data_IF_218942952746
#
_entry.id   IF_218942952746
#
_cell.length_a   1.000
_cell.length_b   1.000
_cell.length_c   1.000
_cell.angle_alpha   90.00
_cell.angle_beta   90.00
_cell.angle_gamma   90.00
#
_symmetry.space_group_name_H-M   'P 1'
#
loop_
_entity.id
_entity.type
_entity.pdbx_description
1 polymer ?
#
# COMPACT_ATOMS: atom_id res chain seq x y z
N UNK A 1 4.22 27.73 34.18
CA UNK A 1 3.70 26.34 33.67
C UNK A 1 3.35 25.44 33.78
N UNK A 2 3.27 24.05 34.69
CA UNK A 2 2.01 23.41 34.33
C UNK A 2 0.76 23.92 34.47
N UNK A 3 0.23 24.46 34.88
CA UNK A 3 -1.07 25.07 35.44
C UNK A 3 -1.67 26.20 33.89
N UNK A 4 -0.39 26.34 33.12
CA UNK A 4 -0.24 27.54 31.98
C UNK A 4 0.41 26.65 30.59
N UNK A 5 -0.16 25.22 31.02
CA UNK A 5 0.50 24.03 29.75
C UNK A 5 1.96 24.29 28.92
N UNK A 6 2.15 25.12 30.02
CA UNK A 6 3.70 25.31 29.30
C UNK A 6 4.77 23.61 29.54
N UNK A 7 4.61 22.71 29.05
CA UNK A 7 4.84 21.85 29.12
C UNK A 7 6.37 21.16 29.01
N UNK A 8 7.14 22.15 27.96
CA UNK A 8 9.07 21.68 27.82
C UNK A 8 9.37 22.44 29.08
N UNK A 9 8.81 23.23 29.47
CA UNK A 9 9.40 24.04 30.72
C UNK A 9 9.05 23.30 32.48
N UNK A 10 8.11 22.94 32.04
CA UNK A 10 7.80 21.84 33.52
C UNK A 10 8.23 20.02 33.12
N UNK A 11 8.89 20.29 32.07
CA UNK A 11 10.14 18.64 31.56
C UNK A 11 11.35 19.26 32.28
N UNK A 12 11.66 20.50 31.84
CA UNK A 12 12.63 21.00 32.30
C UNK A 12 12.84 21.35 34.24
N UNK A 13 12.02 21.61 34.69
CA UNK A 13 11.94 21.33 35.85
C UNK A 13 11.50 20.16 36.40
N UNK A 14 12.24 18.64 35.84
CA UNK A 14 12.03 17.67 36.40
C UNK A 14 10.54 17.05 36.98
N UNK A 15 9.54 17.93 35.93
CA UNK A 15 8.40 17.61 36.32
C UNK A 15 8.08 15.68 36.58
N UNK A 16 8.70 14.92 35.97
CA UNK A 16 8.25 13.54 35.46
C UNK A 16 8.62 12.95 36.68
N UNK A 17 9.72 13.29 37.87
CA UNK A 17 10.56 12.49 38.82
C UNK A 17 9.52 12.56 39.89
N UNK A 18 8.70 13.90 40.32
CA UNK A 18 7.34 14.24 40.97
C UNK A 18 6.50 13.12 40.99
N UNK A 19 6.41 12.39 42.52
CA UNK A 19 5.78 11.26 43.03
C UNK A 19 4.01 11.59 43.51
N UNK A 20 3.65 12.76 42.94
CA UNK A 20 2.42 12.97 43.17
C UNK A 20 1.59 12.63 44.42
N UNK A 21 2.35 12.60 45.47
CA UNK A 21 1.76 12.08 46.85
C UNK A 21 0.99 13.16 47.45
N UNK A 22 0.57 14.29 46.64
CA UNK A 22 -0.44 15.51 47.23
C UNK A 22 -0.35 16.34 48.16
N UNK A 23 1.19 16.04 48.83
CA UNK A 23 1.66 16.72 49.87
C UNK A 23 1.65 18.30 49.48
N UNK A 24 1.59 18.72 48.50
CA UNK A 24 2.43 20.41 47.77
C UNK A 24 0.90 20.91 47.72
N UNK A 25 -0.28 20.37 47.25
CA UNK A 25 -1.62 20.45 47.28
C UNK A 25 -1.93 20.96 49.16
N UNK A 26 -2.16 20.30 49.88
CA UNK A 26 -2.17 20.26 51.17
C UNK A 26 -1.29 21.98 51.83
N UNK A 27 -0.26 21.93 51.92
CA UNK A 27 0.95 22.46 52.31
C UNK A 27 0.89 24.40 51.73
N UNK A 28 0.14 24.33 50.55
CA UNK A 28 0.06 25.58 49.73
C UNK A 28 -0.92 26.53 50.18
N UNK A 29 -0.46 27.58 51.00
CA UNK A 29 -1.10 28.35 51.80
C UNK A 29 -2.20 29.41 50.41
N UNK A 30 -2.18 28.97 49.27
CA UNK A 30 -3.54 29.42 48.56
C UNK A 30 -4.36 28.42 47.78
N UNK A 31 -4.09 27.39 48.74
CA UNK A 31 -5.05 26.33 48.09
C UNK A 31 -5.00 25.52 46.74
N UNK A 32 -4.41 26.06 45.73
CA UNK A 32 -4.03 25.41 44.67
C UNK A 32 -3.53 24.20 44.40
N UNK A 33 -4.89 23.52 43.52
CA UNK A 33 -4.46 22.06 43.73
C UNK A 33 -3.50 21.50 42.63
N UNK A 34 -1.96 21.94 43.07
CA UNK A 34 -1.30 21.31 42.41
C UNK A 34 -0.54 20.50 41.75
N UNK A 35 -1.22 19.26 42.33
CA UNK A 35 -0.57 18.10 41.77
C UNK A 35 -1.79 17.52 41.03
N UNK A 36 -3.16 18.51 40.86
CA UNK A 36 -3.89 17.71 39.58
C UNK A 36 -2.82 18.52 38.45
N UNK A 37 -2.68 19.52 38.32
CA UNK A 37 -1.79 20.17 36.77
C UNK A 37 -1.19 19.72 36.95
N UNK A 38 -0.44 18.92 37.74
CA UNK A 38 1.45 18.23 37.57
C UNK A 38 0.46 16.64 36.98
N UNK A 39 -0.54 16.09 37.30
CA UNK A 39 -1.01 14.80 36.66
C UNK A 39 -1.72 14.97 35.14
N UNK A 40 -2.29 16.49 34.66
CA UNK A 40 -2.34 16.64 33.67
C UNK A 40 -1.51 16.80 32.80
N UNK A 41 -0.63 17.64 33.49
CA UNK A 41 0.57 18.02 32.74
C UNK A 41 1.50 16.54 32.29
N UNK A 42 1.56 15.67 33.12
CA UNK A 42 2.40 14.85 32.92
C UNK A 42 1.38 13.45 31.92
N UNK A 43 0.03 13.90 31.94
CA UNK A 43 -1.04 12.79 30.84
C UNK A 43 -0.34 13.86 29.23
N UNK A 44 -0.32 14.88 29.33
CA UNK A 44 0.20 14.72 28.14
C UNK A 44 1.62 15.29 27.73
N UNK A 45 2.57 15.36 28.60
CA UNK A 45 3.93 15.15 27.93
C UNK A 45 4.12 13.46 27.57
N UNK A 46 3.25 12.60 28.23
CA UNK A 46 3.50 11.30 28.02
C UNK A 46 2.39 11.06 26.67
N UNK A 47 1.47 11.64 26.37
CA UNK A 47 0.72 11.22 24.95
C UNK A 47 1.80 11.94 23.63
N UNK A 48 2.21 13.46 23.69
CA UNK A 48 3.03 13.87 23.11
C UNK A 48 4.42 13.20 22.65
N UNK A 49 5.25 12.32 23.89
CA UNK A 49 5.78 11.77 23.47
C UNK A 49 5.51 10.03 23.00
N UNK A 50 4.01 9.64 22.98
CA UNK A 50 3.75 8.51 22.68
C UNK A 50 3.52 8.88 20.66
N UNK A 51 2.97 10.13 20.66
CA UNK A 51 2.36 10.93 18.95
C UNK A 51 3.31 10.77 18.59
N UNK A 52 5.07 11.10 18.89
CA UNK A 52 6.34 11.81 18.49
C UNK A 52 6.78 10.67 17.78
N UNK A 53 7.02 8.99 19.10
CA UNK A 53 7.24 7.91 19.00
C UNK A 53 6.55 6.97 17.82
N UNK A 54 4.82 7.54 17.51
CA UNK A 54 4.35 6.74 16.18
C UNK A 54 4.57 7.31 14.86
N UNK A 55 4.82 8.82 14.96
CA UNK A 55 4.79 9.44 13.74
C UNK A 55 6.48 9.11 13.00
N UNK A 56 7.90 8.88 14.41
CA UNK A 56 8.90 8.12 13.96
C UNK A 56 8.32 6.66 13.52
N UNK A 57 7.86 5.70 13.76
CA UNK A 57 7.66 4.20 13.24
C UNK A 57 6.72 4.43 12.21
N UNK A 58 5.61 5.40 11.96
CA UNK A 58 5.42 6.33 10.56
C UNK A 58 6.19 6.38 9.76
N UNK A 59 7.55 7.34 9.85
CA UNK A 59 8.53 7.57 8.64
C UNK A 59 9.25 6.72 8.29
N UNK A 60 9.57 5.62 9.64
CA UNK A 60 10.69 4.35 9.16
C UNK A 60 9.73 3.49 7.92
N UNK A 61 8.36 2.88 8.46
CA UNK A 61 7.50 2.44 7.63
C UNK A 61 7.73 2.78 5.81
N UNK A 62 7.18 4.20 5.94
CA UNK A 62 7.32 4.74 4.43
C UNK A 62 8.67 4.49 4.04
N UNK A 63 9.69 5.02 4.34
CA UNK A 63 11.20 4.90 4.49
C UNK A 63 11.64 4.19 3.63
N UNK A 64 10.99 2.38 4.53
CA UNK A 64 11.31 1.54 3.89
C UNK A 64 10.89 1.08 3.02
N UNK A 65 9.40 1.80 2.82
CA UNK A 65 8.33 1.20 1.43
C UNK A 65 8.99 2.29 -0.01
N UNK A 66 9.54 3.49 0.47
CA UNK A 66 10.20 4.35 -0.81
C UNK A 66 11.25 3.36 -1.00
N UNK A 67 12.25 3.23 -0.38
CA UNK A 67 13.80 2.07 -0.82
C UNK A 67 13.69 1.16 -1.47
N UNK A 68 12.43 0.41 -0.69
CA UNK A 68 12.03 -0.99 -1.63
C UNK A 68 11.43 -0.62 -2.85
N UNK A 69 11.02 0.55 -3.32
CA UNK A 69 10.33 1.07 -5.09
C UNK A 69 10.95 1.45 -5.84
N UNK A 70 12.12 2.46 -4.69
CA UNK A 70 13.31 3.03 -5.70
C UNK A 70 14.48 1.59 -5.90
N UNK A 71 14.93 0.82 -5.30
CA UNK A 71 15.84 -0.70 -5.61
C UNK A 71 14.77 -1.13 -7.26
N UNK A 72 13.47 -1.48 -6.81
CA UNK A 72 12.89 -2.06 -8.05
C UNK A 72 12.63 -1.30 -9.03
N UNK A 73 12.37 0.04 -9.10
CA UNK A 73 12.36 1.19 -10.41
C UNK A 73 13.93 0.84 -10.74
N UNK A 74 14.67 1.02 -9.72
CA UNK A 74 16.27 0.90 -10.21
C UNK A 74 17.26 -0.15 -11.00
N UNK A 75 16.94 -1.17 -10.19
CA UNK A 75 16.81 -2.31 -11.20
C UNK A 75 15.88 -2.71 -12.50
N UNK A 76 14.92 -2.16 -12.34
CA UNK A 76 13.94 -2.34 -13.68
C UNK A 76 14.78 -1.57 -14.74
N UNK A 77 15.15 0.00 -14.38
CA UNK A 77 15.72 0.77 -15.73
C UNK A 77 17.26 0.26 -15.52
N UNK A 78 17.67 -0.40 -14.84
CA UNK A 78 19.34 -0.84 -15.08
C UNK A 78 18.97 -2.12 -16.00
N UNK A 79 18.10 -3.26 -15.73
CA UNK A 79 17.82 -3.99 -17.26
C UNK A 79 17.18 -3.44 -18.49
N UNK A 80 16.85 -2.39 -18.30
CA UNK A 80 16.33 -1.73 -19.55
C UNK A 80 17.28 -1.32 -20.13
N UNK A 81 18.48 -0.59 -19.84
CA UNK A 81 20.01 0.08 -20.17
C UNK A 81 20.51 -0.51 -20.69
N UNK A 82 20.98 -1.68 -19.56
CA UNK A 82 21.95 -3.10 -20.28
C UNK A 82 20.92 -3.81 -21.26
N UNK A 83 19.76 -4.08 -21.38
CA UNK A 83 18.97 -4.74 -22.73
C UNK A 83 19.38 -3.63 -24.07
N UNK A 84 18.91 -2.08 -23.85
CA UNK A 84 19.34 -1.38 -24.65
C UNK A 84 21.06 -1.22 -25.50
N UNK A 85 21.70 -1.23 -24.28
CA UNK A 85 23.24 -1.70 -24.54
C UNK A 85 23.42 -2.81 -25.20
N UNK A 86 22.82 -4.09 -24.96
CA UNK A 86 23.12 -4.87 -25.83
C UNK A 86 22.70 -5.11 -26.98
N UNK A 87 21.18 -4.48 -27.58
CA UNK A 87 21.20 -4.52 -28.47
C UNK A 87 21.70 -3.35 -29.50
N UNK A 88 22.31 -1.96 -29.34
CA UNK A 88 22.82 -1.00 -29.66
C UNK A 88 24.47 -1.26 -29.43
N UNK A 89 25.14 -2.61 -29.32
CA UNK A 89 26.32 -3.01 -29.24
C UNK A 89 26.34 -4.09 -30.65
N UNK A 90 25.26 -5.51 -30.23
CA UNK A 90 24.91 -6.37 -31.49
C UNK A 90 24.48 -5.88 -32.73
N UNK A 91 24.22 -4.31 -32.91
CA UNK A 91 23.66 -3.70 -34.34
C UNK A 91 25.34 -3.45 -35.00
N UNK A 92 25.38 -3.82 -36.03
CA UNK A 92 26.94 -3.99 -37.07
C UNK A 92 26.85 -2.18 -37.05
N UNK A 93 27.96 -1.62 -38.25
CA UNK A 93 27.92 -0.90 -38.75
C UNK A 93 26.62 -0.36 -39.68
N UNK A 94 26.82 -1.39 -40.91
CA UNK A 94 25.51 -1.12 -41.82
C UNK A 94 24.11 -0.59 -41.42
N UNK A 95 23.68 -1.55 -40.21
CA UNK A 95 22.63 -1.68 -39.46
C UNK A 95 21.99 -0.16 -38.72
N UNK A 96 22.80 0.68 -38.81
CA UNK A 96 22.98 1.71 -38.15
C UNK A 96 22.56 2.74 -39.13
N UNK A 97 23.41 2.77 -39.92
CA UNK A 97 23.36 3.49 -41.24
C UNK A 97 21.86 3.84 -42.01
N UNK A 98 21.40 1.70 -41.88
CA UNK A 98 20.03 1.64 -42.95
C UNK A 98 18.72 2.52 -41.63
N UNK A 99 19.25 2.74 -40.81
CA UNK A 99 18.13 3.00 -39.23
C UNK A 99 18.51 4.25 -39.12
N UNK A 100 19.50 5.26 -39.59
CA UNK A 100 19.63 6.69 -39.41
C UNK A 100 18.95 7.11 -41.00
N UNK A 101 18.78 6.31 -42.26
CA UNK A 101 17.76 6.58 -43.38
C UNK A 101 16.42 6.52 -43.18
N UNK A 102 16.32 5.87 -42.82
CA UNK A 102 14.87 5.57 -42.60
C UNK A 102 14.09 6.69 -41.05
N UNK A 103 15.02 7.12 -40.08
CA UNK A 103 14.49 7.77 -39.31
C UNK A 103 14.48 9.04 -40.16
N UNK A 104 15.73 9.58 -41.54
CA UNK A 104 15.45 10.91 -42.08
C UNK A 104 14.24 10.71 -42.67
N UNK A 105 14.01 9.98 -43.74
CA UNK A 105 12.77 9.46 -44.55
C UNK A 105 11.38 9.62 -43.57
N UNK A 106 11.42 9.22 -42.42
CA UNK A 106 10.37 9.69 -41.25
C UNK A 106 10.04 11.16 -41.41
N UNK A 107 11.00 11.58 -40.90
CA UNK A 107 11.77 13.04 -40.53
C UNK A 107 10.77 14.28 -41.79
N UNK A 108 11.42 13.65 -42.46
CA UNK A 108 11.14 14.29 -44.10
C UNK A 108 9.64 14.44 -44.23
N UNK A 109 8.79 12.92 -44.52
CA UNK A 109 7.69 12.28 -44.63
C UNK A 109 6.40 13.03 -43.30
N UNK A 110 7.29 13.48 -42.01
CA UNK A 110 6.39 13.95 -41.16
C UNK A 110 6.35 15.56 -41.51
N UNK A 111 7.46 16.03 -41.59
CA UNK A 111 7.75 17.58 -42.70
C UNK A 111 6.62 17.81 -43.43
N UNK A 112 6.49 17.14 -44.53
CA UNK A 112 5.70 17.33 -45.82
C UNK A 112 4.35 17.51 -45.40
N UNK A 113 4.30 16.48 -44.44
CA UNK A 113 2.33 16.33 -43.45
C UNK A 113 2.51 17.76 -43.18
N UNK A 114 3.00 18.25 -42.19
CA UNK A 114 2.95 19.36 -41.58
C UNK A 114 2.78 20.36 -42.25
N UNK A 115 3.29 20.30 -43.72
CA UNK A 115 3.32 21.67 -44.47
C UNK A 115 1.65 21.70 -45.11
N UNK A 116 1.41 20.34 -45.48
CA UNK A 116 0.16 19.90 -46.10
C UNK A 116 -1.14 20.76 -45.05
N UNK A 117 -0.98 20.48 -43.95
CA UNK A 117 -1.94 20.58 -42.58
C UNK A 117 -2.38 22.27 -42.79
N UNK A 118 -0.94 22.71 -43.13
CA UNK A 118 -1.31 24.74 -43.29
C UNK A 118 -1.53 25.17 -44.18
N UNK A 119 -1.78 24.45 -45.39
CA UNK A 119 -2.40 24.38 -46.87
C UNK A 119 -4.02 24.22 -47.01
N UNK A 120 -4.57 23.69 -45.82
CA UNK A 120 -6.29 23.01 -46.06
C UNK A 120 -7.07 23.69 -45.47
N UNK A 121 -6.69 25.60 -45.53
CA UNK A 121 -7.65 26.30 -45.01
C UNK A 121 -8.61 27.44 -45.72
N UNK A 122 -8.60 26.91 -47.14
CA UNK A 122 -9.01 28.32 -48.32
C UNK A 122 -9.64 27.13 -49.58
N UNK A 123 -10.87 26.63 -49.61
CA UNK A 123 -11.85 26.76 -50.81
C UNK A 123 -12.24 25.63 -50.28
N UNK A 124 -14.02 25.55 -50.97
CA UNK A 124 -15.34 25.48 -50.30
C UNK A 124 -15.78 24.56 -52.06
N UNK A 125 -17.04 23.79 -52.32
CA UNK A 125 -17.79 23.24 -53.10
C UNK A 125 -16.84 22.20 -54.40
N UNK A 126 -17.23 21.32 -54.57
CA UNK A 126 -18.69 21.14 -55.15
C UNK A 126 -18.92 19.02 -55.41
N UNK A 127 -20.44 19.10 -55.56
CA UNK A 127 -20.55 17.61 -55.67
C UNK A 127 -20.54 16.91 -56.86
N UNK A 128 -20.74 15.62 -57.12
CA UNK A 128 -20.81 14.87 -58.20
C UNK A 128 -20.89 13.50 -58.52
N UNK A 129 -21.60 12.60 -58.81
CA UNK A 129 -21.47 10.76 -59.48
C UNK A 129 -20.09 10.28 -59.57
N UNK A 130 -20.16 8.77 -59.26
CA UNK A 130 -20.94 8.03 -59.28
C UNK A 130 -20.50 7.29 -60.73
N UNK A 131 -20.17 5.92 -60.73
CA UNK A 131 -20.37 4.62 -60.85
C UNK A 131 -19.83 3.31 -61.10
N UNK A 132 -19.49 2.55 -59.81
CA UNK A 132 -18.83 1.34 -59.79
C UNK A 132 -17.90 0.50 -60.19
N UNK A 133 -16.68 -0.02 -59.90
CA UNK A 133 -17.05 -1.26 -59.19
C UNK A 133 -15.74 -2.29 -58.66
N UNK A 134 -15.27 -2.86 -58.03
CA UNK A 134 -16.26 -4.02 -56.55
C UNK A 134 -15.08 -4.23 -55.71
N UNK A 135 -15.11 -5.39 -54.91
CA UNK A 135 -14.60 -6.19 -53.72
C UNK A 135 -13.66 -6.02 -52.73
N UNK A 136 -13.96 -6.68 -51.75
CA UNK A 136 -13.24 -6.53 -50.19
C UNK A 136 -14.01 -6.16 -49.35
N UNK A 137 -14.98 -6.32 -49.13
CA UNK A 137 -15.92 -6.18 -48.13
C UNK A 137 -15.60 -6.19 -46.51
N UNK A 138 -14.64 -5.80 -46.18
CA UNK A 138 -14.11 -5.68 -44.69
C UNK A 138 -13.65 -5.01 -43.34
N UNK A 139 -13.23 -3.40 -44.05
CA UNK A 139 -12.52 -2.44 -42.87
C UNK A 139 -13.79 -1.42 -42.64
N UNK A 140 -15.13 -1.35 -42.95
CA UNK A 140 -15.80 -0.48 -42.71
C UNK A 140 -16.29 -1.13 -41.53
N UNK A 141 -17.51 -2.32 -41.27
CA UNK A 141 -18.12 -2.59 -40.19
C UNK A 141 -17.13 -2.53 -38.99
N UNK A 142 -16.14 -2.85 -38.59
CA UNK A 142 -15.16 -2.80 -37.65
C UNK A 142 -14.90 -1.43 -37.34
N UNK A 143 -14.89 -0.30 -38.14
CA UNK A 143 -14.71 1.24 -38.04
C UNK A 143 -15.90 1.93 -37.25
N UNK A 144 -16.87 1.05 -38.01
CA UNK A 144 -18.85 1.51 -37.59
C UNK A 144 -18.22 1.45 -36.36
N UNK A 145 -18.54 -0.23 -35.79
CA UNK A 145 -18.40 -0.65 -34.47
C UNK A 145 -17.49 0.54 -33.65
N UNK A 146 -16.29 0.11 -33.81
CA UNK A 146 -14.99 1.36 -33.15
C UNK A 146 -15.82 2.78 -32.68
N UNK A 147 -16.13 3.18 -33.40
CA UNK A 147 -16.77 4.62 -33.24
C UNK A 147 -17.87 4.25 -32.65
N UNK A 148 -19.07 3.41 -32.61
CA UNK A 148 -20.12 3.23 -31.67
C UNK A 148 -19.68 2.79 -30.20
N UNK A 149 -18.81 2.10 -30.36
CA UNK A 149 -18.54 1.61 -28.96
C UNK A 149 -17.71 2.82 -28.48
N UNK A 150 -17.06 4.01 -28.76
CA UNK A 150 -16.47 5.44 -28.39
C UNK A 150 -17.64 6.56 -27.87
N UNK A 151 -18.59 6.21 -28.75
CA UNK A 151 -19.77 6.84 -28.18
C UNK A 151 -20.59 6.64 -27.38
N UNK A 152 -20.96 5.32 -27.18
CA UNK A 152 -21.52 4.28 -25.84
C UNK A 152 -20.38 5.24 -24.27
N UNK A 153 -19.37 4.88 -24.81
CA UNK A 153 -18.08 5.14 -23.45
C UNK A 153 -18.22 6.77 -23.11
N UNK A 154 -18.16 7.47 -24.09
CA UNK A 154 -18.35 8.93 -23.92
C UNK A 154 -20.18 9.60 -23.47
N UNK A 155 -21.29 8.62 -23.76
CA UNK A 155 -22.12 8.68 -22.88
C UNK A 155 -22.56 8.58 -21.76
N UNK A 156 -21.59 7.39 -21.19
CA UNK A 156 -21.73 6.71 -19.99
C UNK A 156 -20.70 7.49 -19.05
N UNK A 157 -19.65 8.26 -19.64
CA UNK A 157 -19.06 9.01 -18.68
C UNK A 157 -19.72 10.24 -18.39
N UNK A 158 -20.29 11.17 -19.24
CA UNK A 158 -21.00 12.13 -19.40
C UNK A 158 -22.39 11.91 -17.82
N UNK A 159 -23.13 10.91 -18.57
CA UNK A 159 -23.86 10.38 -17.31
C UNK A 159 -23.94 10.21 -15.78
N UNK A 160 -22.27 9.74 -15.91
CA UNK A 160 -21.95 9.50 -14.73
C UNK A 160 -21.16 11.06 -13.78
N UNK A 161 -21.05 12.20 -14.69
CA UNK A 161 -21.04 13.70 -14.68
C UNK A 161 -22.52 14.12 -13.65
N UNK A 162 -23.05 14.01 -13.81
CA UNK A 162 -24.21 14.50 -13.64
C UNK A 162 -25.06 13.92 -12.17
N UNK A 163 -24.64 12.54 -11.75
CA UNK A 163 -24.54 11.71 -10.12
C UNK A 163 -24.02 12.36 -9.49
N UNK A 164 -22.80 13.19 -9.57
CA UNK A 164 -22.10 13.48 -8.25
C UNK A 164 -22.38 15.16 -7.67
N UNK A 165 -23.83 15.86 -7.92
CA UNK A 165 -24.10 17.20 -7.79
C UNK A 165 -25.11 17.41 -7.01
N UNK A 166 -25.94 16.48 -6.14
CA UNK A 166 -26.96 16.51 -5.52
C UNK A 166 -26.46 15.98 -4.33
N UNK A 167 -25.97 16.61 -3.13
CA UNK A 167 -27.05 16.39 -1.69
C UNK A 167 -25.94 17.51 -0.76
N UNK A 168 -26.12 18.68 -0.51
CA UNK A 168 -25.60 19.44 0.61
C UNK A 168 -26.87 20.66 1.06
N UNK A 169 -26.70 20.66 1.90
CA UNK A 169 -27.52 22.04 2.91
C UNK A 169 -29.13 21.56 2.93
N UNK A 170 -29.36 20.95 4.33
CA UNK A 170 -30.58 21.27 5.01
C UNK A 170 -30.25 20.90 6.50
N UNK A 171 -30.07 22.26 7.44
CA UNK A 171 -29.66 21.86 9.00
C UNK A 171 -30.88 22.29 9.96
N UNK A 172 -30.67 21.10 11.06
CA UNK A 172 -31.52 21.75 12.22
C UNK A 172 -32.77 21.72 12.65
N UNK A 173 -33.11 21.41 13.81
CA UNK A 173 -34.49 21.39 14.54
C UNK A 173 -35.22 20.30 15.18
N UNK A 174 -34.96 19.13 15.93
CA UNK A 174 -35.57 18.99 17.13
C UNK A 174 -36.43 17.84 17.18
N UNK A 175 -36.36 16.64 18.29
CA UNK A 175 -36.91 15.71 18.28
C UNK A 175 -38.09 14.81 17.62
N UNK A 176 -37.34 13.69 17.19
CA UNK A 176 -37.87 12.20 18.61
C UNK A 176 -37.45 11.29 18.03
N UNK A 177 -37.67 10.44 19.13
CA UNK A 177 -37.37 8.73 19.21
C UNK A 177 -38.85 7.95 19.24
N UNK A 178 -38.97 7.05 18.56
CA UNK A 178 -38.67 5.83 19.07
C UNK A 178 -38.25 4.91 17.76
N UNK A 179 -37.64 3.72 18.11
CA UNK A 179 -38.13 2.04 18.03
C UNK A 179 -38.31 1.86 16.52
N UNK A 180 -37.45 1.01 15.49
CA UNK A 180 -36.97 -0.27 15.94
C UNK A 180 -36.46 -1.16 14.53
N UNK A 181 -35.39 -1.81 14.67
CA UNK A 181 -34.92 -2.96 14.02
C UNK A 181 -34.60 -2.84 12.87
N UNK A 182 -33.30 -4.00 12.24
CA UNK A 182 -32.85 -4.42 11.70
C UNK A 182 -32.68 -3.58 10.63
N UNK A 183 -31.13 -3.91 9.48
CA UNK A 183 -30.42 -4.65 9.21
C UNK A 183 -28.97 -5.53 9.37
N UNK A 184 -29.04 -5.87 10.40
CA UNK A 184 -27.46 -5.83 10.82
C UNK A 184 -26.68 -7.38 10.51
N UNK A 185 -27.53 -8.04 10.85
CA UNK A 185 -27.19 -9.92 10.87
C UNK A 185 -26.93 -10.35 9.62
N UNK A 186 -27.46 -9.84 8.96
CA UNK A 186 -27.07 -10.74 7.33
C UNK A 186 -25.82 -10.80 7.12
N UNK A 187 -25.13 -9.33 7.19
CA UNK A 187 -24.23 -9.29 7.07
C UNK A 187 -22.71 -9.80 8.08
N UNK A 188 -22.93 -10.00 9.25
CA UNK A 188 -22.82 -10.57 10.34
C UNK A 188 -22.34 -12.04 9.82
N UNK A 189 -23.60 -12.99 9.66
CA UNK A 189 -24.06 -14.04 9.15
C UNK A 189 -22.82 -14.77 7.73
N UNK A 190 -23.44 -13.88 7.22
CA UNK A 190 -21.96 -13.79 5.66
C UNK A 190 -20.73 -13.77 6.18
N UNK A 191 -20.17 -12.81 7.17
CA UNK A 191 -18.52 -12.86 7.90
C UNK A 191 -18.72 -14.28 8.26
N UNK A 192 -19.44 -14.76 9.23
CA UNK A 192 -18.90 -15.91 9.96
C UNK A 192 -18.97 -17.06 9.73
N UNK A 193 -19.72 -16.94 8.31
CA UNK A 193 -19.74 -18.34 7.56
C UNK A 193 -18.61 -18.59 6.58
N UNK A 194 -17.71 -16.97 6.13
CA UNK A 194 -16.66 -17.08 5.51
C UNK A 194 -15.48 -17.47 6.78
N UNK A 195 -15.10 -17.29 7.55
CA UNK A 195 -14.69 -17.48 8.86
C UNK A 195 -14.18 -18.96 8.88
N UNK A 196 -16.01 -19.46 9.05
CA UNK A 196 -15.92 -20.67 9.34
C UNK A 196 -14.93 -21.79 8.20
N UNK A 197 -15.41 -21.35 6.71
CA UNK A 197 -15.31 -21.94 6.05
C UNK A 197 -13.52 -22.08 5.82
N UNK A 198 -12.69 -20.26 5.95
CA UNK A 198 -11.23 -20.77 5.83
C UNK A 198 -10.59 -21.07 7.29
N UNK A 199 -10.95 -21.78 8.45
CA UNK A 199 -10.87 -22.66 9.65
C UNK A 199 -11.06 -23.88 8.92
N UNK A 200 -11.74 -24.63 8.27
CA UNK A 200 -11.91 -25.29 7.71
C UNK A 200 -10.85 -26.02 6.40
N UNK A 201 -10.39 -25.14 5.88
CA UNK A 201 -9.67 -25.45 4.67
C UNK A 201 -8.06 -25.07 5.71
N UNK A 202 -8.05 -24.36 6.74
CA UNK A 202 -6.65 -24.94 7.37
C UNK A 202 -6.48 -26.13 8.20
N UNK A 203 -7.59 -26.79 8.44
CA UNK A 203 -7.15 -28.19 8.99
C UNK A 203 -7.17 -29.37 8.09
N UNK A 204 -7.36 -29.68 6.80
CA UNK A 204 -7.76 -30.13 6.11
C UNK A 204 -5.78 -30.46 5.28
N UNK A 205 -5.08 -30.48 5.62
CA UNK A 205 -3.42 -30.31 5.10
C UNK A 205 -2.19 -31.33 6.57
N UNK A 206 -2.79 -32.32 6.98
CA UNK A 206 -1.95 -33.01 7.84
C UNK A 206 -2.16 -34.43 7.29
N UNK A 207 -2.26 -35.13 6.28
CA UNK A 207 -1.77 -36.37 6.10
C UNK A 207 -1.63 -35.96 3.88
N UNK A 208 -0.60 -36.99 3.54
CA UNK A 208 0.07 -38.58 4.06
C UNK A 208 1.68 -38.09 4.48
N UNK A 209 2.03 -39.13 4.86
CA UNK A 209 3.82 -39.52 5.12
C UNK A 209 4.38 -40.89 4.15
N UNK A 210 5.93 -40.54 4.25
CA UNK A 210 6.66 -41.49 3.61
C UNK A 210 6.12 -42.43 2.68
N UNK A 211 6.96 -42.72 1.41
CA UNK A 211 7.97 -43.74 1.56
C UNK A 211 9.35 -43.80 0.66
N UNK A 212 10.49 -44.05 1.05
CA UNK A 212 11.83 -44.24 0.19
C UNK A 212 12.21 -44.04 -1.08
N UNK A 213 13.51 -43.43 -1.21
CA UNK A 213 14.39 -44.17 -1.23
C UNK A 213 15.09 -43.43 -2.85
N UNK A 214 16.53 -43.56 -2.70
CA UNK A 214 17.56 -43.57 -3.66
C UNK A 214 17.46 -42.52 -4.34
N UNK A 215 18.98 -41.79 -4.61
CA UNK A 215 19.42 -40.91 -5.33
C UNK A 215 20.57 -40.89 -6.12
N UNK A 216 21.15 -40.43 -7.19
CA UNK A 216 22.17 -40.09 -7.79
C UNK A 216 22.71 -38.69 -8.12
N UNK A 217 24.53 -39.27 -7.64
CA UNK A 217 24.97 -37.57 -7.26
C UNK A 217 26.12 -37.24 -8.54
N UNK A 218 26.09 -35.45 -9.06
CA UNK A 218 27.10 -34.86 -9.27
C UNK A 218 26.92 -34.14 -8.83
N UNK A 219 28.22 -33.20 -8.04
CA UNK A 219 29.45 -33.27 -8.08
C UNK A 219 29.64 -31.89 -9.39
N UNK A 220 30.50 -30.82 -9.39
CA UNK A 220 31.13 -30.32 -8.64
C UNK A 220 30.65 -29.29 -7.57
N UNK A 221 30.77 -27.69 -6.60
CA UNK A 221 32.44 -28.05 -6.20
C UNK A 221 32.66 -26.93 -4.66
N UNK A 222 33.82 -27.04 -4.41
CA UNK A 222 34.25 -26.20 -2.92
C UNK A 222 33.88 -24.74 -2.43
N UNK A 223 33.37 -24.79 -1.74
CA UNK A 223 35.16 -24.66 -0.68
C UNK A 223 33.92 -24.54 0.91
N UNK A 224 34.79 -25.58 2.01
CA UNK A 224 35.10 -24.90 3.51
C UNK A 224 34.29 -24.70 4.43
N UNK A 225 33.95 -26.02 5.06
CA UNK A 225 34.22 -26.44 6.51
C UNK A 225 33.06 -26.03 7.21
N UNK A 226 32.81 -26.63 8.97
CA UNK A 226 32.30 -26.59 9.75
C UNK A 226 30.90 -27.29 9.74
N UNK A 227 30.67 -27.88 11.40
CA UNK A 227 29.30 -29.12 11.49
C UNK A 227 27.61 -28.19 11.28
N UNK A 228 26.93 -29.03 10.55
CA UNK A 228 25.56 -28.66 10.70
C UNK A 228 24.50 -28.82 11.76
N UNK A 229 24.77 -29.84 12.79
CA UNK A 229 24.34 -30.13 14.03
C UNK A 229 23.98 -29.02 15.09
N UNK A 230 25.35 -28.32 15.21
CA UNK A 230 25.31 -26.91 16.35
C UNK A 230 23.75 -25.94 16.17
N UNK A 231 23.77 -25.73 15.06
CA UNK A 231 22.41 -24.92 14.41
C UNK A 231 21.27 -25.27 15.04
N UNK A 232 21.20 -26.03 14.39
CA UNK A 232 19.64 -27.45 14.99
C UNK A 232 19.86 -28.05 16.21
N UNK A 233 21.02 -27.93 17.15
CA UNK A 233 21.07 -28.32 18.32
C UNK A 233 20.80 -26.95 19.22
N UNK A 234 21.33 -25.34 18.59
CA UNK A 234 20.85 -24.63 19.20
C UNK A 234 20.10 -23.66 18.34
N UNK A 235 19.23 -23.61 17.83
CA UNK A 235 17.58 -23.70 17.45
C UNK A 235 16.73 -24.51 18.59
N UNK A 236 17.19 -25.56 18.55
CA UNK A 236 16.03 -26.58 19.63
C UNK A 236 15.99 -26.09 21.06
N UNK A 237 17.56 -25.96 21.63
CA UNK A 237 17.44 -25.04 23.03
C UNK A 237 16.93 -23.39 23.06
N UNK A 238 17.04 -22.80 21.92
CA UNK A 238 16.26 -21.51 22.26
C UNK A 238 14.26 -21.64 21.92
N UNK A 239 14.14 -22.45 21.30
CA UNK A 239 12.42 -23.41 21.32
C UNK A 239 12.38 -23.38 22.37
N UNK A 240 13.19 -24.52 23.11
CA UNK A 240 12.85 -25.25 24.60
C UNK A 240 12.88 -24.07 25.73
N UNK A 241 13.51 -23.25 25.62
CA UNK A 241 13.54 -21.54 26.53
C UNK A 241 12.77 -21.08 26.52
N UNK A 242 12.01 -20.37 25.11
CA UNK A 242 11.08 -19.84 24.75
C UNK A 242 9.54 -20.38 25.42
N UNK A 243 9.61 -21.83 24.91
CA UNK A 243 8.41 -22.78 25.87
C UNK A 243 8.78 -22.53 27.12
N UNK A 244 9.71 -22.93 27.87
CA UNK A 244 9.73 -22.85 29.22
C UNK A 244 9.22 -21.57 29.92
N UNK A 245 9.67 -20.49 28.97
CA UNK A 245 9.46 -19.11 30.50
C UNK A 245 8.19 -18.66 29.61
N UNK A 246 7.50 -18.87 28.46
CA UNK A 246 5.82 -19.18 27.72
C UNK A 246 5.09 -19.76 29.06
N UNK A 247 5.52 -21.08 29.83
CA UNK A 247 4.55 -21.84 30.31
C UNK A 247 4.87 -21.35 32.08
N UNK A 248 6.21 -20.94 32.67
CA UNK A 248 6.06 -19.85 33.50
C UNK A 248 5.19 -18.65 33.89
N UNK A 249 5.55 -17.89 32.94
CA UNK A 249 4.12 -17.00 32.68
C UNK A 249 3.11 -17.36 32.67
N UNK A 250 2.86 -17.98 32.21
CA UNK A 250 1.10 -19.32 32.40
C UNK A 250 0.46 -19.25 33.54
N UNK A 251 1.85 -20.05 34.27
CA UNK A 251 1.60 -20.06 35.97
C UNK A 251 1.67 -19.28 36.70
N UNK A 252 2.64 -17.97 36.65
CA UNK A 252 2.35 -16.87 37.38
C UNK A 252 1.01 -15.97 37.41
N UNK A 253 0.04 -15.99 35.68
CA UNK A 253 -0.77 -15.30 36.03
C UNK A 253 -2.13 -16.02 36.01
N UNK A 254 -2.05 -17.37 36.60
CA UNK A 254 -3.05 -18.43 37.07
C UNK A 254 -2.92 -18.19 38.66
N UNK A 255 -1.89 -17.98 39.21
CA UNK A 255 -1.71 -17.48 40.73
C UNK A 255 -2.01 -15.91 41.26
N UNK A 256 -2.60 -15.64 40.03
CA UNK A 256 -2.78 -14.02 40.53
C UNK A 256 -4.53 -14.14 40.65
N UNK A 257 -4.93 -15.08 39.82
CA UNK A 257 -6.68 -14.81 39.74
C UNK A 257 -7.26 -15.64 40.81
N UNK A 258 -6.60 -16.05 42.03
CA UNK A 258 -7.34 -17.34 42.84
C UNK A 258 -6.95 -16.65 44.41
N UNK A 259 -7.20 -15.43 44.64
CA UNK A 259 -7.23 -14.69 46.22
C UNK A 259 -7.85 -13.57 45.96
N UNK A 260 -9.11 -13.64 45.05
CA UNK A 260 -10.09 -12.49 45.64
C UNK A 260 -11.65 -13.29 45.45
#
# INVERSE_FOLDING_TARGET
HAKAQEYDKATSFNLADCIECGCCTYVCPSEIPLVEYYRIAKAAIKAEAEEKKQAELAKQRFDLRTQRLEDEKRAREAKQKASAQRRKSNMSSSDKDAVALAMARIKAKKAAANAQADSTSTTSTRAGAETETETETGSDHKRQDISAAVARAKAKKAAQKSAAAQDVTASNITSSMPETSAPADERQAKIAAAVARAKAKKAGVKQDAADSSTGISAEDTDTLNAPVDDKKARIAAAVAKAKAKKAALKISNNTEHDKD
#
